data_IF_469777993604
#
_entry.id   IF_469777993604
#
_cell.length_a   1.000
_cell.length_b   1.000
_cell.length_c   1.000
_cell.angle_alpha   90.00
_cell.angle_beta   90.00
_cell.angle_gamma   90.00
#
_symmetry.space_group_name_H-M   'P 1'
#
loop_
_entity.id
_entity.type
_entity.pdbx_description
1 polymer ?
#
# COMPACT_ATOMS: atom_id res chain seq x y z
N UNK A 1 24.67 -11.98 9.21
CA UNK A 1 24.47 -10.50 8.23
C UNK A 1 23.30 -11.44 7.79
N UNK A 2 21.99 -10.82 7.72
CA UNK A 2 20.84 -10.91 7.21
C UNK A 2 20.88 -9.81 6.42
N UNK A 3 20.80 -9.94 4.45
CA UNK A 3 20.57 -8.91 4.07
C UNK A 3 18.95 -9.04 3.75
N UNK A 4 18.26 -7.70 3.80
CA UNK A 4 16.86 -7.42 3.21
C UNK A 4 17.02 -7.88 1.99
N UNK A 5 16.03 -9.42 1.52
CA UNK A 5 15.92 -9.90 0.31
C UNK A 5 14.11 -9.26 0.11
N UNK A 6 13.96 -8.80 -1.17
CA UNK A 6 13.00 -8.73 -1.70
C UNK A 6 13.03 -8.94 -2.91
N UNK A 7 11.75 -9.65 -3.76
CA UNK A 7 10.70 -9.65 -5.31
C UNK A 7 10.38 -8.86 -5.87
N UNK A 8 10.24 -8.60 -7.13
CA UNK A 8 9.40 -7.65 -8.10
C UNK A 8 8.01 -7.98 -7.31
N UNK A 9 7.58 -9.36 -7.81
CA UNK A 9 6.16 -9.98 -7.13
C UNK A 9 5.64 -9.16 -5.59
N UNK A 10 7.00 -9.42 -4.64
CA UNK A 10 6.60 -8.31 -3.49
C UNK A 10 6.39 -7.00 -3.57
N UNK A 11 6.90 -6.61 -4.83
CA UNK A 11 6.52 -5.75 -4.53
C UNK A 11 5.01 -5.07 -5.68
N UNK A 12 4.48 -6.12 -6.09
CA UNK A 12 3.43 -6.30 -6.54
C UNK A 12 2.47 -6.45 -5.73
N UNK A 13 2.43 -7.42 -5.05
CA UNK A 13 1.49 -8.08 -4.17
C UNK A 13 1.33 -6.44 -2.60
N UNK A 14 2.63 -6.25 -2.34
CA UNK A 14 2.58 -5.24 -0.83
C UNK A 14 1.54 -4.55 -1.10
N UNK A 15 1.09 -3.60 -2.00
CA UNK A 15 0.04 -3.26 -1.99
C UNK A 15 -1.43 -3.03 -1.48
N UNK A 16 -1.88 -4.45 -2.51
CA UNK A 16 -3.27 -5.17 -1.70
C UNK A 16 -3.01 -5.02 -0.67
N UNK A 17 -1.50 -5.89 -0.24
CA UNK A 17 -1.60 -6.21 1.61
C UNK A 17 -1.77 -5.13 2.50
N UNK A 18 -1.21 -4.57 1.60
CA UNK A 18 -1.35 -3.07 3.47
C UNK A 18 -3.08 -2.69 2.87
N UNK A 19 -3.12 -2.65 1.74
CA UNK A 19 -5.05 -1.85 1.81
C UNK A 19 -5.62 -3.19 2.49
N UNK A 20 -5.56 -4.28 2.44
CA UNK A 20 -6.63 -5.32 3.09
C UNK A 20 -5.69 -4.88 4.57
N UNK A 21 -5.26 -4.99 4.83
CA UNK A 21 -4.09 -4.34 6.51
C UNK A 21 -4.98 -3.09 6.76
N UNK A 22 -5.24 -1.97 6.11
CA UNK A 22 -5.54 -0.41 6.81
C UNK A 22 -7.36 -1.06 6.48
N UNK A 23 -7.94 -2.00 5.66
CA UNK A 23 -9.34 -1.67 5.81
C UNK A 23 -9.60 -2.62 7.02
N UNK A 24 -9.30 -3.81 7.07
CA UNK A 24 -9.89 -4.79 8.32
C UNK A 24 -9.05 -4.26 9.64
N UNK A 25 -7.89 -2.85 9.81
CA UNK A 25 -7.87 -2.45 11.23
C UNK A 25 -9.19 -1.83 11.20
N UNK A 26 -9.68 -1.36 10.67
CA UNK A 26 -11.22 -0.01 11.07
C UNK A 26 -12.45 -0.74 11.07
N UNK A 27 -12.70 -1.56 9.83
CA UNK A 27 -13.88 -2.28 9.41
C UNK A 27 -13.85 -3.91 9.50
N UNK A 28 -15.00 -4.51 9.66
CA UNK A 28 -15.02 -5.91 9.48
C UNK A 28 -15.74 -5.83 7.77
N UNK A 29 -15.19 -5.87 6.87
CA UNK A 29 -15.08 -5.90 5.10
C UNK A 29 -15.27 -4.61 4.66
N UNK A 30 -15.58 -4.28 3.62
CA UNK A 30 -15.61 -3.26 2.79
C UNK A 30 -16.88 -2.19 2.72
N UNK A 31 -17.75 -2.90 3.36
CA UNK A 31 -18.96 -1.83 3.23
C UNK A 31 -19.14 -0.45 4.23
N UNK A 32 -17.73 -0.33 5.03
CA UNK A 32 -18.35 0.52 5.16
C UNK A 32 -16.69 1.94 4.61
N UNK A 33 -16.07 1.37 3.64
CA UNK A 33 -15.04 2.13 2.95
C UNK A 33 -15.65 3.09 1.97
N UNK A 34 -15.34 4.04 2.02
CA UNK A 34 -15.36 5.59 1.33
C UNK A 34 -14.88 5.97 -0.30
N UNK A 35 -13.64 5.10 -0.16
CA UNK A 35 -12.40 5.22 -0.50
C UNK A 35 -10.95 5.25 0.03
N UNK A 36 -9.85 5.48 -0.41
CA UNK A 36 -8.45 5.74 0.03
C UNK A 36 -7.65 6.14 -0.62
N UNK A 37 -6.45 6.78 -0.03
CA UNK A 37 -5.11 7.64 -0.13
C UNK A 37 -4.70 6.52 -0.24
N UNK A 38 -3.53 6.65 -1.54
CA UNK A 38 -2.42 5.31 -1.50
C UNK A 38 -1.25 5.97 -1.90
N UNK A 39 -0.36 6.40 -1.19
CA UNK A 39 0.83 6.16 -1.16
C UNK A 39 2.12 5.46 -1.71
N UNK A 40 2.48 4.87 -2.77
CA UNK A 40 3.66 3.86 -3.12
C UNK A 40 4.28 4.89 -3.88
N UNK A 41 5.60 4.08 -3.14
CA UNK A 41 6.94 5.03 -3.38
C UNK A 41 7.39 4.72 -4.83
N UNK A 42 7.26 6.07 -5.30
CA UNK A 42 8.19 6.29 -6.93
C UNK A 42 8.90 5.09 -7.13
N UNK A 43 10.10 4.65 -6.42
CA UNK A 43 11.34 3.68 -6.39
C UNK A 43 10.40 2.22 -6.71
N UNK A 44 8.93 2.10 -5.92
CA UNK A 44 9.03 0.36 -6.33
C UNK A 44 7.79 0.73 -7.56
N UNK A 45 6.82 1.85 -7.71
CA UNK A 45 6.57 2.24 -9.12
C UNK A 45 7.59 1.62 -10.36
N UNK A 46 8.91 2.77 -10.64
CA UNK A 46 9.66 2.51 -11.39
C UNK A 46 9.98 0.65 -11.49
N UNK A 47 10.48 0.20 -10.60
CA UNK A 47 10.74 -1.32 -10.39
C UNK A 47 9.96 -2.10 -11.15
N UNK A 48 8.29 -1.95 -10.59
CA UNK A 48 7.12 -2.23 -11.32
C UNK A 48 6.25 -1.93 -12.50
N UNK A 49 7.00 -0.89 -12.94
CA UNK A 49 6.07 -0.29 -13.90
C UNK A 49 5.24 -0.71 -14.77
N UNK A 50 5.83 -2.37 -15.40
CA UNK A 50 5.06 -3.19 -16.62
C UNK A 50 4.30 -3.76 -15.73
N UNK A 51 3.70 -4.08 -14.42
CA UNK A 51 2.82 -4.32 -13.67
C UNK A 51 1.92 -3.81 -12.55
N UNK A 52 1.76 -2.44 -12.80
CA UNK A 52 1.01 -1.38 -12.30
C UNK A 52 -0.48 -1.58 -12.40
N UNK A 53 -0.76 -2.51 -13.89
CA UNK A 53 -2.13 -3.00 -13.30
C UNK A 53 -2.81 -4.04 -12.32
N UNK A 54 -1.80 -5.13 -12.04
CA UNK A 54 -1.50 -6.30 -11.09
C UNK A 54 -1.60 -5.23 -9.56
N UNK A 55 -0.86 -4.08 -9.40
CA UNK A 55 -0.94 -3.37 -8.25
C UNK A 55 -2.27 -3.06 -7.49
N UNK A 56 -3.05 -2.09 -8.77
CA UNK A 56 -3.99 -1.58 -9.32
C UNK A 56 -5.20 -2.29 -8.83
N UNK A 57 -5.10 -3.88 -8.87
CA UNK A 57 -5.74 -4.50 -9.20
C UNK A 57 -5.93 -5.66 -7.87
N UNK A 58 -4.66 -5.50 -7.03
CA UNK A 58 -4.57 -5.56 -5.84
C UNK A 58 -5.30 -4.91 -4.64
N UNK A 59 -5.23 -3.19 -5.05
CA UNK A 59 -5.94 -2.60 -3.88
C UNK A 59 -7.60 -2.46 -4.26
N UNK A 60 -7.95 -2.37 -5.67
CA UNK A 60 -9.07 -2.57 -6.00
C UNK A 60 -9.38 -3.68 -5.46
N UNK A 61 -9.48 -4.87 -5.47
CA UNK A 61 -10.16 -6.33 -4.62
C UNK A 61 -9.88 -5.96 -3.11
N UNK A 62 -8.91 -5.54 -2.40
CA UNK A 62 -8.85 -4.80 -0.96
C UNK A 62 -9.88 -4.08 -0.45
N UNK A 63 -10.43 -3.09 -1.47
CA UNK A 63 -11.09 -1.99 -1.55
C UNK A 63 -12.46 -2.41 -1.42
N UNK A 64 -12.83 -3.50 -2.38
CA UNK A 64 -14.25 -3.64 -3.11
C UNK A 64 -14.77 -3.01 -3.97
N UNK A 65 -13.98 -2.46 -4.86
CA UNK A 65 -13.82 -1.91 -6.04
C UNK A 65 -14.47 -0.15 -5.62
N UNK A 66 -13.97 0.07 -4.18
CA UNK A 66 -14.12 1.79 -3.76
C UNK A 66 -12.83 2.69 -5.02
N UNK A 67 -13.05 3.59 -5.11
CA UNK A 67 -12.47 4.47 -5.53
C UNK A 67 -11.77 4.84 -4.58
N UNK A 68 -10.46 5.11 -5.35
CA UNK A 68 -8.75 5.24 -4.58
C UNK A 68 -7.81 6.17 -5.31
N UNK A 69 -7.09 7.65 -4.73
CA UNK A 69 -6.00 8.12 -5.50
C UNK A 69 -4.80 7.58 -5.32
N UNK A 70 -4.11 7.21 -6.32
CA UNK A 70 -2.84 6.68 -5.86
C UNK A 70 -1.74 7.92 -6.12
N UNK A 71 -0.74 8.06 -5.55
CA UNK A 71 0.39 9.04 -5.19
C UNK A 71 1.94 8.63 -4.93
N UNK A 72 2.49 8.72 -6.49
CA UNK A 72 4.12 8.55 -6.58
C UNK A 72 5.03 9.21 -6.16
N UNK A 73 5.62 8.85 -4.30
CA UNK A 73 6.54 10.05 -3.70
C UNK A 73 7.85 8.98 -3.78
N UNK A 74 8.98 10.17 -3.43
CA UNK A 74 10.07 9.53 -2.79
C UNK A 74 10.06 9.08 -1.40
N UNK A 75 10.49 8.49 -0.57
CA UNK A 75 10.40 8.99 1.03
C UNK A 75 11.14 7.23 1.58
N UNK A 76 11.14 7.47 2.27
CA UNK A 76 12.28 6.11 3.01
C UNK A 76 11.83 5.83 4.63
N UNK A 77 11.02 6.99 5.01
CA UNK A 77 10.79 7.47 6.53
C UNK A 77 9.41 6.93 6.55
N UNK A 78 9.03 6.28 7.64
CA UNK A 78 7.40 6.50 7.93
C UNK A 78 7.50 5.93 9.76
N UNK A 79 5.92 6.42 10.34
CA UNK A 79 6.00 6.03 11.47
C UNK A 79 4.48 4.77 11.22
N UNK A 80 5.61 3.69 12.19
CA UNK A 80 4.42 2.49 12.61
C UNK A 80 3.40 2.48 13.13
N UNK A 81 2.65 1.44 13.76
CA UNK A 81 1.52 1.43 14.56
C UNK A 81 2.78 1.24 15.82
N UNK A 82 2.34 2.53 16.79
CA UNK A 82 3.20 2.58 17.88
C UNK A 82 4.06 3.93 18.12
N UNK A 83 3.83 5.01 16.96
CA UNK A 83 4.45 6.23 16.95
C UNK A 83 6.28 6.38 16.92
N UNK A 84 6.53 5.47 16.71
CA UNK A 84 8.20 5.29 16.29
C UNK A 84 8.48 5.42 14.85
N UNK A 85 9.43 6.42 14.38
CA UNK A 85 9.84 6.78 12.99
C UNK A 85 10.75 5.15 12.66
N UNK A 86 10.37 4.86 11.85
CA UNK A 86 11.34 3.77 10.94
C UNK A 86 11.61 4.05 9.21
N UNK A 87 13.13 3.74 9.40
CA UNK A 87 13.59 3.82 7.77
C UNK A 87 13.36 2.31 7.30
N UNK A 88 12.98 2.23 5.96
CA UNK A 88 12.35 1.33 5.50
C UNK A 88 12.91 1.70 3.63
N UNK A 89 13.31 0.84 2.93
CA UNK A 89 12.68 0.81 1.46
C UNK A 89 11.70 0.37 0.60
N UNK A 90 11.01 1.54 -0.20
CA UNK A 90 10.54 0.93 -1.55
C UNK A 90 8.93 0.97 -0.43
N UNK A 91 9.01 1.90 0.42
CA UNK A 91 7.49 1.89 1.29
C UNK A 91 6.30 2.55 0.69
N UNK A 92 5.31 1.91 1.34
CA UNK A 92 3.52 2.57 1.00
C UNK A 92 2.96 2.53 2.41
N UNK A 93 1.79 3.80 2.17
CA UNK A 93 1.28 3.68 3.00
C UNK A 93 -0.16 3.91 2.22
N UNK A 94 -1.46 3.42 3.35
CA UNK A 94 -2.63 3.96 2.87
C UNK A 94 -3.64 4.14 3.64
N UNK A 95 -4.14 5.24 3.31
CA UNK A 95 -5.35 6.07 4.44
C UNK A 95 -6.62 5.40 3.72
N UNK A 96 -7.41 4.97 4.60
CA UNK A 96 -8.64 4.57 4.06
C UNK A 96 -9.49 5.24 4.95
N UNK A 97 -10.54 5.65 3.88
CA UNK A 97 -11.76 6.78 4.36
C UNK A 97 -13.26 6.50 4.43
N UNK A 98 -13.83 6.24 5.91
CA UNK A 98 -14.98 5.64 6.55
C UNK A 98 -16.40 6.19 6.01
N UNK A 99 -17.47 5.81 6.46
CA UNK A 99 -18.57 6.78 6.25
C UNK A 99 -18.66 6.40 8.27
#
# INVERSE_FOLDING_TARGET
>A
MHLLAGSRDSLVERAGRVATNAVGSVFDGTDGVSGALVVYCAGCMLAVRDQMDDVVAGIDGALGGKPFLGLFTFGEQGCFVGGDNHHGNLMISILVFGR
#
